data_IF_529646100552
#
_entry.id   IF_529646100552
#
_cell.length_a   1.000
_cell.length_b   1.000
_cell.length_c   1.000
_cell.angle_alpha   90.00
_cell.angle_beta   90.00
_cell.angle_gamma   90.00
#
_symmetry.space_group_name_H-M   'P 1'
#
loop_
_entity.id
_entity.type
_entity.pdbx_description
1 polymer ?
#
# COMPACT_ATOMS: atom_id res chain seq x y z
N UNK A 1 10.61 -29.45 -1.49
CA UNK A 1 9.63 -29.60 -0.38
C UNK A 1 9.58 -27.86 0.42
N UNK A 2 8.87 -26.93 -0.02
CA UNK A 2 8.63 -25.87 1.41
C UNK A 2 7.96 -26.19 2.20
N UNK A 3 8.61 -26.34 3.46
CA UNK A 3 7.95 -26.97 5.11
C UNK A 3 7.12 -25.99 4.82
N UNK A 4 5.74 -26.37 4.84
CA UNK A 4 4.55 -25.43 5.63
C UNK A 4 4.74 -25.35 6.90
N UNK A 5 4.76 -24.31 7.30
CA UNK A 5 5.05 -23.40 8.71
C UNK A 5 4.39 -24.46 9.87
N UNK A 6 4.86 -24.89 10.89
CA UNK A 6 3.77 -25.56 11.66
C UNK A 6 3.13 -25.05 13.24
N UNK A 7 2.75 -23.51 12.23
CA UNK A 7 2.19 -23.08 13.49
C UNK A 7 1.72 -20.96 12.82
N UNK A 8 0.61 -20.75 13.18
CA UNK A 8 0.07 -19.57 13.07
C UNK A 8 1.49 -18.32 13.24
N UNK A 9 2.21 -18.25 14.36
CA UNK A 9 3.06 -17.54 14.38
C UNK A 9 4.22 -17.59 13.43
N UNK A 10 4.62 -19.10 12.92
CA UNK A 10 5.44 -19.43 12.16
C UNK A 10 4.93 -18.66 10.72
N UNK A 11 3.77 -18.67 10.46
CA UNK A 11 3.28 -18.03 9.25
C UNK A 11 3.77 -16.43 8.95
N UNK A 12 3.13 -16.47 10.07
CA UNK A 12 3.44 -14.98 10.16
C UNK A 12 4.43 -14.24 10.06
N UNK A 13 6.16 -15.25 10.70
CA UNK A 13 6.54 -14.49 10.57
C UNK A 13 7.38 -14.74 9.75
N UNK A 14 7.43 -15.90 8.40
CA UNK A 14 7.38 -16.30 6.98
C UNK A 14 6.89 -15.35 6.01
N UNK A 15 6.02 -14.97 6.13
CA UNK A 15 5.04 -13.62 5.07
C UNK A 15 5.97 -12.27 5.62
N UNK A 16 6.27 -11.77 6.65
CA UNK A 16 7.05 -10.76 7.28
C UNK A 16 8.46 -10.69 6.69
N UNK A 17 9.16 -11.57 6.30
CA UNK A 17 10.11 -11.74 6.16
C UNK A 17 10.42 -11.38 4.50
N UNK A 18 9.08 -12.38 3.69
CA UNK A 18 9.09 -11.84 2.10
C UNK A 18 9.02 -10.64 1.68
N UNK A 19 7.74 -10.20 2.74
CA UNK A 19 7.65 -8.76 2.58
C UNK A 19 8.59 -7.83 2.66
N UNK A 20 9.67 -7.99 3.57
CA UNK A 20 10.54 -6.92 3.88
C UNK A 20 11.40 -7.22 2.57
N UNK A 21 11.96 -8.74 2.14
CA UNK A 21 13.15 -9.16 0.96
C UNK A 21 12.27 -8.25 -0.38
N UNK A 22 10.69 -8.39 -0.73
CA UNK A 22 10.43 -7.75 -1.71
C UNK A 22 10.69 -6.22 -1.12
N UNK A 23 10.13 -5.57 -0.41
CA UNK A 23 10.39 -4.21 0.00
C UNK A 23 11.90 -3.80 -0.63
N UNK A 24 12.84 -4.62 -0.72
CA UNK A 24 14.04 -3.86 -0.94
C UNK A 24 14.25 -3.49 -2.82
N UNK A 25 13.46 -4.06 -3.23
CA UNK A 25 13.30 -4.45 -4.90
C UNK A 25 13.11 -2.93 -5.15
N UNK A 26 13.88 -2.30 -6.34
CA UNK A 26 13.49 -1.20 -6.91
C UNK A 26 12.08 -1.12 -7.80
N UNK A 27 11.34 -0.28 -7.43
CA UNK A 27 9.87 0.12 -7.98
C UNK A 27 9.96 1.68 -8.46
N UNK A 28 9.34 1.76 -9.55
CA UNK A 28 9.03 3.85 -9.88
C UNK A 28 7.83 3.62 -8.64
N UNK A 29 7.81 4.82 -8.64
CA UNK A 29 6.78 5.44 -7.75
C UNK A 29 5.75 5.82 -8.58
N UNK A 30 4.38 5.68 -8.19
CA UNK A 30 3.22 5.87 -8.93
C UNK A 30 3.07 7.61 -8.16
N UNK A 31 2.79 8.31 -9.58
CA UNK A 31 2.83 9.96 -9.19
C UNK A 31 0.88 9.97 -8.72
N UNK A 32 0.18 8.96 -9.17
CA UNK A 32 -1.09 9.07 -8.48
C UNK A 32 -0.75 9.07 -7.14
N UNK A 33 -0.06 8.20 -6.64
CA UNK A 33 0.72 8.38 -5.15
C UNK A 33 0.46 6.74 -4.37
N UNK A 34 0.19 6.39 -3.25
CA UNK A 34 0.33 5.18 -2.67
C UNK A 34 -0.92 4.75 -2.15
N UNK A 35 -1.28 3.64 -1.65
CA UNK A 35 -2.05 3.11 -0.73
C UNK A 35 -1.54 2.39 0.51
N UNK A 36 -2.06 2.44 1.42
CA UNK A 36 -2.37 1.51 2.92
C UNK A 36 -3.21 0.60 2.99
N UNK A 37 -3.07 -0.77 2.90
CA UNK A 37 -4.57 -1.57 3.09
C UNK A 37 -4.03 -1.94 4.68
N UNK A 38 -5.60 -2.01 5.14
CA UNK A 38 -5.77 -2.72 6.36
C UNK A 38 -7.07 -3.68 6.25
N UNK A 39 -6.88 -4.71 7.24
CA UNK A 39 -7.78 -5.57 7.30
C UNK A 39 -8.87 -5.18 8.45
N UNK A 40 -10.09 -4.97 8.16
CA UNK A 40 -11.09 -4.37 9.04
C UNK A 40 -11.83 -5.99 9.47
N UNK A 41 -11.21 -6.20 10.76
CA UNK A 41 -11.57 -7.96 11.06
C UNK A 41 -13.45 -7.44 11.31
N UNK A 42 -13.44 -6.44 12.31
CA UNK A 42 -14.64 -6.08 12.63
C UNK A 42 -15.77 -6.44 11.36
N UNK A 43 -15.50 -5.43 10.65
CA UNK A 43 -16.47 -5.17 9.23
C UNK A 43 -16.10 -6.18 8.27
N UNK A 44 -15.22 -7.23 8.42
CA UNK A 44 -14.80 -8.48 7.27
C UNK A 44 -14.63 -7.54 6.15
N UNK A 45 -13.93 -6.91 5.94
CA UNK A 45 -13.41 -5.49 5.24
C UNK A 45 -11.78 -5.57 4.09
N UNK A 46 -11.53 -5.44 3.60
CA UNK A 46 -10.55 -4.68 3.18
C UNK A 46 -10.60 -3.27 3.64
N UNK A 47 -9.59 -2.55 3.98
CA UNK A 47 -9.70 -1.33 3.86
C UNK A 47 -8.49 -0.74 2.82
N UNK A 48 -8.79 0.51 1.56
CA UNK A 48 -7.70 1.16 1.45
C UNK A 48 -7.49 2.01 1.07
N UNK A 49 -6.34 3.07 1.77
CA UNK A 49 -6.33 4.64 2.27
C UNK A 49 -5.00 4.91 0.90
N UNK A 50 -5.82 6.04 0.25
CA UNK A 50 -4.80 6.55 -1.25
C UNK A 50 -4.47 7.71 -0.43
N UNK A 51 -2.82 7.92 -0.61
CA UNK A 51 -2.54 9.52 -0.06
C UNK A 51 -1.50 10.10 -1.48
N UNK A 52 -1.64 11.18 -1.68
CA UNK A 52 -0.75 12.02 -2.78
C UNK A 52 0.86 12.10 -2.37
N UNK A 53 1.59 11.56 -3.46
CA UNK A 53 2.85 12.13 -3.35
C UNK A 53 3.10 13.51 -4.11
N UNK A 54 4.21 14.20 -4.08
CA UNK A 54 4.72 14.64 -5.33
C UNK A 54 6.53 14.17 -5.31
N UNK A 55 6.94 13.29 -6.64
CA UNK A 55 7.95 13.00 -6.98
C UNK A 55 8.99 14.07 -7.28
N UNK A 56 9.56 14.09 -6.33
CA UNK A 56 10.74 14.70 -6.37
C UNK A 56 12.24 14.90 -8.35
N UNK A 57 13.00 15.53 -8.32
CA UNK A 57 13.55 15.40 -8.99
C UNK A 57 14.99 13.50 -9.11
N UNK A 58 15.37 13.85 -7.51
CA UNK A 58 16.06 12.45 -7.20
C UNK A 58 15.00 11.50 -7.08
N UNK A 59 13.97 11.10 -7.59
CA UNK A 59 12.96 9.88 -7.36
C UNK A 59 12.40 9.59 -5.72
N UNK A 60 12.67 10.65 -5.09
CA UNK A 60 12.00 10.39 -3.97
C UNK A 60 10.56 11.46 -3.50
N UNK A 61 9.61 10.22 -2.70
CA UNK A 61 8.03 11.03 -2.52
C UNK A 61 8.45 11.77 -1.54
N UNK A 62 7.43 12.82 -1.80
CA UNK A 62 7.73 13.66 -0.82
C UNK A 62 5.81 13.98 -0.79
N UNK A 63 5.58 14.25 0.84
CA UNK A 63 3.75 14.61 0.43
C UNK A 63 3.54 15.84 -0.22
N UNK A 64 2.09 15.67 -0.39
CA UNK A 64 1.97 17.01 -1.39
C UNK A 64 1.67 18.30 -1.11
N UNK A 65 0.83 17.96 0.48
CA UNK A 65 0.50 19.14 1.13
C UNK A 65 1.46 20.13 1.80
N UNK A 66 2.89 19.17 2.00
CA UNK A 66 3.31 20.19 2.68
C UNK A 66 4.87 19.75 2.50
N UNK A 67 5.32 19.08 1.11
CA UNK A 67 6.01 18.85 0.72
C UNK A 67 7.60 17.86 1.30
N UNK A 68 7.74 17.73 2.59
CA UNK A 68 8.19 16.97 3.91
C UNK A 68 8.42 15.77 2.72
N UNK A 69 9.76 15.31 2.54
CA UNK A 69 10.16 13.47 2.33
C UNK A 69 9.65 12.75 3.12
N UNK A 70 9.05 11.68 2.41
CA UNK A 70 7.58 10.77 3.03
C UNK A 70 9.03 9.78 3.26
N UNK A 71 9.02 9.57 4.89
CA UNK A 71 9.90 8.36 5.24
C UNK A 71 9.35 7.22 5.67
N UNK A 72 9.71 5.95 5.24
CA UNK A 72 9.21 4.74 5.48
C UNK A 72 9.46 4.02 7.01
N UNK A 73 9.85 5.16 7.56
CA UNK A 73 10.16 4.64 9.39
C UNK A 73 8.79 5.18 10.10
N UNK A 74 8.35 4.55 10.91
CA UNK A 74 7.00 4.57 11.65
C UNK A 74 7.19 5.64 12.78
N UNK A 75 6.50 6.72 12.35
CA UNK A 75 6.18 8.07 12.80
C UNK A 75 6.86 9.21 11.84
N UNK A 76 7.15 9.24 10.61
CA UNK A 76 7.81 10.11 10.29
C UNK A 76 6.66 11.30 9.74
N UNK A 77 5.80 11.30 9.61
CA UNK A 77 4.94 12.29 9.33
C UNK A 77 3.37 12.15 10.12
N UNK A 78 2.99 13.23 10.81
CA UNK A 78 1.94 13.58 12.00
C UNK A 78 0.83 12.90 10.59
N UNK A 79 -0.41 13.08 11.31
CA UNK A 79 -1.62 12.10 11.27
C UNK A 79 -1.74 12.60 9.94
N UNK A 80 -1.71 11.87 8.83
CA UNK A 80 -1.88 12.52 7.06
C UNK A 80 -3.72 11.49 7.04
N UNK A 81 -4.50 12.79 5.95
CA UNK A 81 -5.83 12.76 5.60
C UNK A 81 -5.54 11.90 4.16
N UNK A 82 -6.65 11.03 4.72
CA UNK A 82 -6.50 9.81 2.97
C UNK A 82 -7.04 10.62 2.42
N UNK A 83 -6.70 11.04 1.05
CA UNK A 83 -7.24 11.89 -0.68
C UNK A 83 -8.23 10.69 -0.72
N UNK A 84 -8.71 9.09 -0.43
CA UNK A 84 -9.52 8.73 -0.87
C UNK A 84 -9.60 7.25 0.14
N UNK A 85 -10.83 7.27 0.29
CA UNK A 85 -11.18 5.31 1.04
C UNK A 85 -11.72 4.15 0.37
N UNK A 86 -11.64 2.78 -0.17
CA UNK A 86 -12.01 2.35 -0.76
C UNK A 86 -12.35 1.19 0.51
N UNK A 87 -13.51 0.28 0.26
CA UNK A 87 -13.62 -0.48 0.95
C UNK A 87 -14.71 -1.46 0.37
N UNK A 88 -14.18 -2.93 0.25
CA UNK A 88 -14.31 -4.22 -0.27
C UNK A 88 -14.72 -5.39 0.52
N UNK A 89 -14.98 -6.18 0.37
CA UNK A 89 -14.97 -7.91 0.95
C UNK A 89 -13.88 -8.61 0.15
N UNK A 90 -13.50 -8.47 -0.83
CA UNK A 90 -11.76 -8.87 -1.69
C UNK A 90 -11.20 -8.31 -2.45
N UNK A 91 -9.85 -8.65 -2.27
CA UNK A 91 -9.32 -8.09 -3.33
C UNK A 91 -9.40 -7.79 -4.86
N UNK A 92 -10.47 -8.56 -5.54
CA UNK A 92 -11.51 -8.63 -6.86
C UNK A 92 -12.42 -7.22 -6.96
N UNK A 93 -13.08 -6.98 -5.55
CA UNK A 93 -13.72 -5.98 -5.72
C UNK A 93 -13.37 -4.34 -5.52
N UNK A 94 -12.09 -4.49 -4.36
CA UNK A 94 -11.33 -3.12 -4.75
C UNK A 94 -10.89 -3.28 -5.94
N UNK A 95 -10.21 -4.53 -6.62
CA UNK A 95 -9.29 -4.09 -8.12
C UNK A 95 -10.26 -3.44 -8.81
N UNK A 96 -11.09 -4.26 -8.84
CA UNK A 96 -12.29 -3.43 -10.42
C UNK A 96 -12.67 -1.90 -9.76
N UNK A 97 -12.77 -1.51 -8.38
CA UNK A 97 -13.14 -0.59 -7.93
C UNK A 97 -11.84 0.45 -8.44
N UNK A 98 -10.75 0.33 -8.10
CA UNK A 98 -9.58 0.53 -8.52
C UNK A 98 -9.24 1.15 -10.09
N UNK A 99 -9.43 0.16 -10.68
CA UNK A 99 -9.17 -0.01 -12.30
C UNK A 99 -10.22 0.28 -13.47
N UNK A 100 -11.51 0.17 -13.10
CA UNK A 100 -12.77 -0.06 -13.75
C UNK A 100 -14.10 0.91 -13.70
N UNK A 101 -13.75 1.60 -12.67
CA UNK A 101 -14.76 2.24 -11.76
C UNK A 101 -14.31 4.34 -13.22
N UNK A 102 -15.77 4.90 -12.52
CA UNK A 102 -15.99 6.09 -13.29
C UNK A 102 -14.67 6.68 -13.70
N UNK A 103 -13.39 6.41 -13.53
CA UNK A 103 -11.93 7.67 -13.23
C UNK A 103 -12.43 8.72 -12.46
N UNK A 104 -11.36 9.50 -12.06
CA UNK A 104 -10.14 8.99 -12.36
C UNK A 104 -9.56 8.06 -11.57
N UNK A 105 -9.04 7.12 -12.30
CA UNK A 105 -7.75 5.93 -11.69
C UNK A 105 -6.65 6.62 -10.64
N UNK A 106 -7.32 6.22 -9.53
CA UNK A 106 -5.97 6.45 -8.57
C UNK A 106 -4.66 5.99 -8.52
N UNK A 107 -4.64 5.28 -9.51
CA UNK A 107 -3.04 4.87 -9.55
C UNK A 107 -2.59 4.66 -11.43
N UNK A 108 -1.23 4.95 -11.62
CA UNK A 108 -0.73 5.20 -13.24
C UNK A 108 0.22 3.80 -13.49
N UNK A 109 0.93 3.29 -12.49
CA UNK A 109 1.49 2.46 -12.29
C UNK A 109 1.28 1.10 -11.63
N UNK A 110 1.03 0.21 -12.45
CA UNK A 110 1.01 -1.40 -11.98
C UNK A 110 2.03 -1.95 -11.53
N UNK A 111 3.06 -1.65 -11.78
CA UNK A 111 4.33 -2.47 -10.30
C UNK A 111 4.41 -1.73 -9.34
N UNK A 112 3.94 -0.52 -9.28
CA UNK A 112 3.77 0.46 -7.58
C UNK A 112 2.29 0.06 -7.03
N UNK A 113 1.20 -0.16 -7.79
CA UNK A 113 0.21 -0.55 -7.62
C UNK A 113 0.14 -1.67 -7.18
N UNK A 114 0.81 -2.96 -6.95
CA UNK A 114 1.12 -4.19 -6.47
C UNK A 114 1.91 -4.53 -5.04
N UNK A 115 1.95 -3.03 -4.38
CA UNK A 115 2.92 -2.77 -3.30
C UNK A 115 1.79 -2.26 -2.17
N UNK A 116 0.80 -3.30 -2.50
CA UNK A 116 -0.81 -3.34 -1.09
C UNK A 116 -0.44 -4.50 -0.22
N UNK A 117 0.70 -5.04 -0.23
CA UNK A 117 0.85 -5.44 0.83
C UNK A 117 1.69 -5.36 2.35
N UNK A 118 1.82 -4.04 2.45
CA UNK A 118 2.34 -3.27 3.62
C UNK A 118 1.20 -2.54 4.71
N UNK A 119 1.15 -3.60 5.42
CA UNK A 119 0.47 -3.26 7.49
C UNK A 119 -1.11 -4.32 7.38
N UNK A 120 -1.01 -5.57 7.74
CA UNK A 120 -1.89 -6.12 8.21
C UNK A 120 -1.94 -5.60 9.72
#
# INVERSE_FOLDING_TARGET
MIKSPDSPAALTAAIEALDERLSQRFIALDPSGYFLIKVDSEAGELVLEHFGNTIDEKGLARDSDTGEVLSCKKGGNGPRAASAVYRGRSAKEIGIQLTEGDGPHPLSRLDHALYLGREL
#
